data_IF_859613137903
#
_entry.id   IF_859613137903
#
_cell.length_a   1.000
_cell.length_b   1.000
_cell.length_c   1.000
_cell.angle_alpha   90.00
_cell.angle_beta   90.00
_cell.angle_gamma   90.00
#
_symmetry.space_group_name_H-M   'P 1'
#
loop_
_entity.id
_entity.type
_entity.pdbx_description
1 polymer ?
#
# COMPACT_ATOMS: atom_id res chain seq x y z
N UNK A 1 0.17 37.38 14.62
CA UNK A 1 1.21 36.01 14.41
C UNK A 1 0.65 35.06 13.49
N UNK A 2 1.06 35.29 12.05
CA UNK A 2 1.14 34.07 11.05
C UNK A 2 1.37 32.81 10.85
N UNK A 3 0.37 31.72 10.90
CA UNK A 3 0.91 30.33 10.59
C UNK A 3 1.95 30.61 9.26
N UNK A 4 3.04 30.09 9.60
CA UNK A 4 4.04 29.68 8.40
C UNK A 4 3.05 28.56 7.76
N UNK A 5 3.03 28.90 6.31
CA UNK A 5 2.14 28.50 5.41
C UNK A 5 2.19 26.93 5.16
N UNK A 6 1.50 26.15 5.01
CA UNK A 6 0.99 24.70 4.82
C UNK A 6 1.80 24.84 3.43
N UNK A 7 3.08 24.48 3.51
CA UNK A 7 3.79 24.65 1.98
C UNK A 7 4.11 23.11 1.71
N UNK A 8 4.10 22.69 0.44
CA UNK A 8 3.96 21.53 -0.58
C UNK A 8 5.42 21.36 -0.90
N UNK A 9 5.63 20.43 0.05
CA UNK A 9 7.10 20.13 -0.03
C UNK A 9 7.68 18.58 -1.38
N UNK A 10 7.98 18.89 -2.18
CA UNK A 10 8.20 17.52 -2.91
C UNK A 10 9.26 16.60 -2.85
N UNK A 11 9.29 15.29 -2.26
CA UNK A 11 9.96 14.42 -1.92
C UNK A 11 10.03 12.90 -3.28
N UNK A 12 11.24 12.81 -3.72
CA UNK A 12 11.17 11.80 -4.49
C UNK A 12 12.20 10.57 -3.34
N UNK A 13 11.35 9.23 -3.66
CA UNK A 13 11.66 7.84 -2.98
C UNK A 13 12.64 7.31 -3.43
N UNK A 14 13.99 8.00 -4.64
CA UNK A 14 15.00 7.82 -5.25
C UNK A 14 14.31 6.71 -6.42
N UNK A 15 13.08 6.90 -6.98
CA UNK A 15 12.48 6.31 -8.24
C UNK A 15 11.83 7.25 -9.14
N UNK A 16 11.90 7.07 -10.45
CA UNK A 16 10.76 7.55 -10.99
C UNK A 16 9.90 6.95 -11.85
N UNK A 17 9.82 5.91 -10.91
CA UNK A 17 8.17 5.36 -10.93
C UNK A 17 7.14 5.85 -10.14
N UNK A 18 5.72 5.50 -11.23
CA UNK A 18 4.47 6.30 -10.63
C UNK A 18 4.08 5.34 -9.33
N UNK A 19 3.60 6.40 -8.45
CA UNK A 19 3.17 6.05 -7.46
C UNK A 19 1.44 6.05 -7.40
N UNK A 20 1.02 5.09 -6.64
CA UNK A 20 -0.73 4.71 -7.05
C UNK A 20 -1.76 5.00 -5.64
N UNK A 21 -0.84 4.28 -4.65
CA UNK A 21 -1.16 4.66 -3.56
C UNK A 21 -0.69 4.91 -1.96
N UNK A 22 -1.38 5.26 -1.29
CA UNK A 22 -0.82 6.19 0.27
C UNK A 22 -1.22 5.81 1.45
N UNK A 23 -0.87 5.27 2.38
CA UNK A 23 -1.68 4.76 3.59
C UNK A 23 -0.73 4.94 5.36
N UNK A 24 -0.85 5.31 5.72
CA UNK A 24 -0.35 5.30 7.39
C UNK A 24 -0.91 5.68 8.31
N UNK A 25 -0.57 5.22 9.38
CA UNK A 25 -1.72 5.16 11.14
C UNK A 25 -1.07 5.59 11.63
N UNK A 26 -0.11 6.84 11.51
CA UNK A 26 0.65 7.78 12.29
C UNK A 26 1.43 8.66 11.09
N UNK A 27 1.96 9.73 11.43
CA UNK A 27 3.07 10.85 10.91
C UNK A 27 4.21 10.46 10.67
N UNK A 28 4.47 9.21 11.60
CA UNK A 28 6.11 8.38 11.57
C UNK A 28 5.78 7.40 11.24
N UNK A 29 5.01 6.85 10.20
CA UNK A 29 4.54 5.64 9.83
C UNK A 29 4.01 6.10 8.48
N UNK A 30 4.33 6.02 7.69
CA UNK A 30 3.45 5.92 6.20
C UNK A 30 3.60 5.52 4.95
N UNK A 31 3.00 4.76 4.50
CA UNK A 31 3.91 3.86 2.85
C UNK A 31 3.06 4.46 1.90
N UNK A 32 3.84 4.49 1.01
CA UNK A 32 3.63 4.56 -0.41
C UNK A 32 3.85 2.91 -1.87
N UNK A 33 2.88 3.05 -2.29
CA UNK A 33 3.15 2.05 -3.15
C UNK A 33 2.98 2.49 -4.55
N UNK A 34 3.68 1.77 -5.80
CA UNK A 34 3.45 1.94 -7.04
C UNK A 34 4.06 1.07 -8.11
N UNK A 35 4.18 1.43 -9.19
CA UNK A 35 4.86 0.88 -10.48
C UNK A 35 6.05 0.00 -10.41
N UNK A 36 6.29 -1.29 -10.65
CA UNK A 36 7.07 -1.90 -10.75
C UNK A 36 7.51 -2.80 -9.25
N UNK A 37 6.54 -3.27 -8.27
CA UNK A 37 6.88 -3.48 -7.27
C UNK A 37 7.31 -2.27 -6.02
N UNK A 38 7.02 -0.78 -6.68
CA UNK A 38 7.96 -0.03 -6.07
C UNK A 38 6.88 0.25 -4.38
N UNK A 39 7.63 0.26 -3.10
CA UNK A 39 7.18 0.64 -2.00
C UNK A 39 8.21 1.21 -1.15
N UNK A 40 7.85 2.68 -0.58
CA UNK A 40 8.42 2.89 0.18
C UNK A 40 7.66 3.18 1.70
N UNK A 41 8.54 3.94 2.46
CA UNK A 41 8.14 4.17 3.91
C UNK A 41 8.31 5.20 4.62
N UNK A 42 7.65 6.07 5.14
CA UNK A 42 8.15 7.06 5.86
C UNK A 42 7.91 6.79 7.12
N UNK A 43 9.56 6.96 7.69
CA UNK A 43 9.90 6.89 9.45
C UNK A 43 9.53 7.97 10.13
N UNK A 44 8.92 8.93 9.50
CA UNK A 44 8.36 10.75 10.36
C UNK A 44 9.84 11.49 10.47
N UNK A 45 10.91 11.10 9.70
CA UNK A 45 12.33 12.11 9.50
C UNK A 45 12.28 11.72 7.71
N UNK A 46 12.39 10.67 6.90
CA UNK A 46 12.87 10.27 5.81
C UNK A 46 11.60 9.08 5.45
N UNK A 47 12.28 9.23 3.96
CA UNK A 47 11.60 7.56 2.86
C UNK A 47 12.23 7.49 2.80
N UNK A 48 12.30 5.64 3.06
CA UNK A 48 13.30 4.42 2.45
C UNK A 48 12.25 3.77 1.49
N UNK A 49 13.29 3.33 0.80
CA UNK A 49 12.91 2.25 -0.58
C UNK A 49 12.36 0.63 -0.18
N UNK A 50 11.77 0.01 -0.05
CA UNK A 50 11.63 -0.78 0.67
C UNK A 50 11.59 -2.19 -0.83
N UNK A 51 12.03 -3.48 -0.58
CA UNK A 51 12.46 -4.25 -1.80
C UNK A 51 11.09 -4.90 -1.35
N UNK A 52 10.12 -5.69 -2.35
CA UNK A 52 9.40 -6.24 -2.18
C UNK A 52 9.73 -7.52 -2.78
N UNK A 53 10.62 -7.80 -3.71
CA UNK A 53 11.30 -8.94 -4.67
C UNK A 53 10.07 -8.83 -6.02
N UNK A 54 9.04 -8.12 -5.94
CA UNK A 54 8.07 -8.64 -6.63
C UNK A 54 8.08 -7.70 -8.11
N UNK A 55 7.36 -7.91 -9.00
CA UNK A 55 7.56 -7.44 -10.62
C UNK A 55 6.28 -6.70 -11.11
N UNK A 56 4.87 -7.28 -9.94
CA UNK A 56 3.75 -6.46 -10.11
C UNK A 56 3.57 -5.38 -9.39
N UNK A 57 2.49 -4.15 -10.44
CA UNK A 57 2.36 -3.23 -10.09
C UNK A 57 1.60 -3.54 -8.72
N UNK A 58 1.74 -2.44 -7.37
CA UNK A 58 1.19 -2.50 -6.16
C UNK A 58 0.08 -0.71 -6.17
N UNK A 59 -1.22 -1.26 -6.33
CA UNK A 59 -2.53 -0.11 -6.40
C UNK A 59 -2.80 0.39 -5.81
N UNK A 60 -3.11 -0.19 -4.70
CA UNK A 60 -3.36 0.23 -3.23
C UNK A 60 -3.13 0.06 -2.16
N UNK A 61 -2.61 0.35 -1.09
CA UNK A 61 -2.46 0.20 0.14
C UNK A 61 -3.47 0.56 0.90
N UNK A 62 -3.83 -0.06 2.05
CA UNK A 62 -4.74 0.07 3.81
C UNK A 62 -4.73 -0.45 4.41
N UNK A 63 -4.85 -0.41 5.59
CA UNK A 63 -4.65 -0.77 7.41
C UNK A 63 -5.41 -0.34 8.13
N UNK A 64 -5.66 -1.28 9.26
CA UNK A 64 -6.31 -1.19 10.26
C UNK A 64 -5.34 -1.76 11.51
N UNK A 65 -5.88 -1.82 12.85
CA UNK A 65 -5.47 -2.33 13.86
C UNK A 65 -5.82 -3.80 14.27
N UNK A 66 -6.96 -4.05 13.64
CA UNK A 66 -7.66 -5.14 13.56
C UNK A 66 -7.36 -6.34 12.68
N UNK A 67 -6.95 -6.05 11.20
CA UNK A 67 -7.36 -6.63 9.56
C UNK A 67 -5.79 -6.73 9.74
N UNK A 68 -4.62 -5.87 10.27
CA UNK A 68 -3.19 -5.70 9.42
C UNK A 68 -3.36 -4.71 8.64
N UNK A 69 -1.83 -4.58 8.01
CA UNK A 69 -1.83 -4.02 6.33
C UNK A 69 -1.56 -4.88 5.08
N UNK A 70 -2.58 -4.39 4.21
CA UNK A 70 -2.61 -4.48 2.81
C UNK A 70 -2.27 -4.41 1.95
N UNK A 71 -1.31 -4.85 0.69
CA UNK A 71 -1.41 -4.25 -0.89
C UNK A 71 -1.74 -4.74 -1.49
N UNK A 72 -2.85 -4.31 -2.54
CA UNK A 72 -3.34 -5.07 -4.03
C UNK A 72 -2.43 -4.66 -5.17
N UNK A 73 -2.35 -5.22 -5.90
CA UNK A 73 -2.12 -4.73 -7.37
C UNK A 73 -2.39 -6.07 -8.35
N UNK A 74 -1.44 -5.46 -9.65
CA UNK A 74 -1.73 -6.64 -10.90
C UNK A 74 -1.61 -7.89 -10.64
N UNK A 75 -2.23 -8.73 -11.22
CA UNK A 75 -1.62 -10.34 -11.44
C UNK A 75 -2.72 -11.20 -10.37
N UNK A 76 -3.28 -10.73 -9.36
CA UNK A 76 -3.93 -11.09 -8.46
C UNK A 76 -2.84 -10.70 -7.37
N UNK A 77 -1.88 -9.86 -7.28
CA UNK A 77 -1.26 -9.74 -6.03
C UNK A 77 -1.54 -9.20 -4.83
N UNK A 78 -1.46 -9.57 -3.67
CA UNK A 78 -1.82 -9.31 -2.05
C UNK A 78 -0.64 -9.52 -1.27
N UNK A 79 -0.18 -8.39 -0.81
CA UNK A 79 1.04 -8.58 -0.09
C UNK A 79 0.19 -8.22 1.20
N UNK A 80 0.53 -8.74 2.49
CA UNK A 80 0.33 -8.53 3.87
C UNK A 80 1.94 -7.93 4.59
N UNK A 81 1.76 -7.28 5.79
CA UNK A 81 2.45 -6.79 6.67
C UNK A 81 2.66 -7.31 7.52
N UNK A 82 3.59 -8.24 7.76
CA UNK A 82 3.87 -9.40 9.17
C UNK A 82 5.32 -8.70 9.99
N UNK A 83 5.51 -8.82 11.22
CA UNK A 83 6.83 -8.31 12.04
C UNK A 83 7.89 -7.77 10.97
N UNK A 84 7.39 -6.55 10.40
CA UNK A 84 8.07 -5.81 9.37
C UNK A 84 8.53 -6.02 7.99
N UNK A 85 8.30 -6.96 7.89
CA UNK A 85 8.41 -7.90 6.48
C UNK A 85 6.58 -7.55 5.61
N UNK A 86 6.89 -7.52 4.27
CA UNK A 86 6.32 -7.62 3.19
C UNK A 86 5.96 -8.99 2.72
N UNK A 87 4.87 -9.78 2.96
CA UNK A 87 4.47 -11.08 2.74
C UNK A 87 3.91 -11.18 1.26
N UNK A 88 4.03 -11.88 0.35
CA UNK A 88 3.18 -12.65 -0.41
C UNK A 88 1.65 -13.36 -0.17
N UNK A 89 0.63 -12.77 0.11
CA UNK A 89 -0.59 -13.88 0.33
C UNK A 89 -1.28 -13.93 -0.99
N UNK A 90 -1.30 -15.46 -1.04
CA UNK A 90 -2.53 -15.91 -2.31
C UNK A 90 -3.57 -15.56 -2.35
N UNK A 91 -3.98 -15.03 -3.24
CA UNK A 91 -5.69 -14.74 -3.64
C UNK A 91 -6.26 -15.67 -4.47
N UNK A 92 -7.27 -15.54 -4.23
CA UNK A 92 -8.53 -16.24 -5.39
C UNK A 92 -8.39 -16.00 -6.62
N UNK A 93 -7.62 -15.26 -7.17
CA UNK A 93 -8.12 -15.07 -8.41
C UNK A 93 -6.41 -14.22 -8.63
N UNK A 94 -6.52 -14.40 -10.31
CA UNK A 94 -4.89 -13.81 -11.22
C UNK A 94 -5.91 -12.44 -11.41
N UNK A 95 -6.76 -11.83 -11.58
CA UNK A 95 -7.06 -10.64 -11.93
C UNK A 95 -6.25 -9.34 -11.41
N UNK A 96 -6.19 -8.69 -12.37
CA UNK A 96 -5.71 -7.02 -11.43
C UNK A 96 -6.52 -6.53 -10.06
N UNK A 97 -6.24 -6.39 -9.06
CA UNK A 97 -6.83 -5.91 -8.18
C UNK A 97 -6.44 -4.25 -7.96
N UNK A 98 -7.64 -3.65 -7.41
CA UNK A 98 -7.16 -1.24 -8.26
C UNK A 98 -7.60 -1.30 -6.74
N UNK A 99 -8.40 -1.52 -5.43
CA UNK A 99 -8.52 -1.00 -4.48
C UNK A 99 -8.68 -1.85 -3.65
N UNK A 100 -8.06 -1.38 -2.29
CA UNK A 100 -8.23 -2.42 -0.91
C UNK A 100 -8.93 -1.53 -0.01
N UNK A 101 -9.87 -2.00 1.16
CA UNK A 101 -10.03 -1.58 2.42
C UNK A 101 -10.10 -2.47 3.52
N UNK A 102 -9.41 -2.11 4.47
CA UNK A 102 -9.06 -2.95 5.77
C UNK A 102 -9.99 -2.29 6.44
N UNK A 103 -10.85 -3.02 6.99
CA UNK A 103 -12.35 -2.58 7.97
C UNK A 103 -11.39 -2.53 9.47
N UNK A 104 -12.38 -1.56 10.08
CA UNK A 104 -12.02 -1.70 11.81
C UNK A 104 -12.28 -2.92 12.36
N UNK A 105 -13.02 -3.80 11.77
CA UNK A 105 -13.40 -5.04 12.18
C UNK A 105 -12.76 -5.95 11.82
N UNK A 106 -11.80 -5.89 11.04
CA UNK A 106 -11.17 -6.90 10.84
C UNK A 106 -11.11 -7.52 9.34
N UNK A 107 -11.54 -7.11 8.50
CA UNK A 107 -12.61 -7.43 7.20
C UNK A 107 -11.35 -6.93 6.43
N UNK A 108 -10.86 -7.63 4.64
CA UNK A 108 -10.84 -6.75 4.18
C UNK A 108 -11.28 -7.13 2.90
N UNK A 109 -11.36 -6.04 2.40
CA UNK A 109 -11.66 -6.35 0.45
C UNK A 109 -11.30 -5.45 -0.31
N UNK A 110 -11.17 -6.06 -1.15
CA UNK A 110 -10.49 -6.23 -2.74
C UNK A 110 -10.92 -6.16 -4.11
N UNK A 111 -11.11 -5.01 -4.56
CA UNK A 111 -12.08 -5.15 -5.73
C UNK A 111 -10.86 -4.50 -7.17
N UNK A 112 -11.37 -5.00 -8.07
CA UNK A 112 -10.11 -5.03 -9.22
C UNK A 112 -11.35 -5.40 -10.67
N UNK A 113 -10.20 -6.05 -12.05
CA UNK A 113 -10.87 -5.75 -12.93
C UNK A 113 -12.04 -7.10 -12.98
N UNK A 114 -12.88 -7.06 -14.51
CA UNK A 114 -14.12 -8.00 -14.34
C UNK A 114 -14.83 -7.97 -13.41
N UNK A 115 -15.32 -7.21 -13.07
CA UNK A 115 -15.97 -6.56 -11.40
C UNK A 115 -15.87 -7.91 -10.31
N UNK A 116 -14.64 -8.32 -10.30
CA UNK A 116 -14.14 -8.95 -8.90
C UNK A 116 -13.89 -8.08 -7.44
N UNK A 117 -14.75 -8.73 -6.98
CA UNK A 117 -14.66 -8.59 -5.68
C UNK A 117 -13.54 -9.66 -4.54
N UNK A 118 -13.19 -9.45 -3.72
CA UNK A 118 -12.54 -10.89 -2.80
C UNK A 118 -12.82 -9.85 -1.20
N UNK A 119 -13.17 -11.05 -0.60
CA UNK A 119 -12.98 -10.39 0.69
C UNK A 119 -12.26 -11.60 1.43
N UNK A 120 -11.25 -11.31 2.73
CA UNK A 120 -10.55 -12.10 3.60
C UNK A 120 -11.15 -11.86 4.89
N UNK A 121 -11.87 -13.29 5.39
CA UNK A 121 -12.45 -12.95 7.33
C UNK A 121 -11.10 -13.13 8.24
#
# INVERSE_FOLDING_TARGET
MAEQGKEWTEFNVGSENFLYGVWGDSLSNIYAVGLSGTLAHFDGQRWHQMATRLRADLLAISGSKQAGVFIVGTHGCVLRLQDDQWLAEQSSTDVGLRSVCATQTGAVYAVGDRGTIIRRG
#
